data_IF_281014434400
#
_entry.id   IF_281014434400
#
_cell.length_a   1.000
_cell.length_b   1.000
_cell.length_c   1.000
_cell.angle_alpha   90.00
_cell.angle_beta   90.00
_cell.angle_gamma   90.00
#
_symmetry.space_group_name_H-M   'P 1'
#
loop_
_entity.id
_entity.type
_entity.pdbx_description
1 polymer ?
#
# COMPACT_ATOMS: atom_id res chain seq x y z
N UNK A 1 -8.71 16.05 0.11
CA UNK A 1 -10.10 15.31 -0.50
C UNK A 1 -9.29 14.75 -0.20
N UNK A 2 -9.55 13.95 -0.21
CA UNK A 2 -9.28 13.63 -0.59
C UNK A 2 -9.16 13.39 -2.32
N UNK A 3 -9.58 13.48 -2.86
CA UNK A 3 -9.32 13.54 -3.77
C UNK A 3 -9.13 12.70 -4.40
N UNK A 4 -7.93 11.61 -3.88
CA UNK A 4 -7.82 10.58 -4.62
C UNK A 4 -8.77 9.28 -4.65
N UNK A 5 -8.55 9.09 -6.44
CA UNK A 5 -9.54 7.61 -6.42
C UNK A 5 -8.51 7.02 -7.05
N UNK A 6 -7.95 5.77 -6.42
CA UNK A 6 -7.26 5.17 -6.49
C UNK A 6 -8.13 3.66 -7.57
N UNK A 7 -6.86 3.13 -8.29
CA UNK A 7 -7.85 1.99 -9.23
C UNK A 7 -8.03 0.71 -8.03
N UNK A 8 -8.75 -0.41 -8.39
CA UNK A 8 -8.68 -1.00 -7.48
C UNK A 8 -7.07 -2.24 -7.45
N UNK A 9 -6.30 -2.33 -8.82
CA UNK A 9 -4.91 -2.68 -8.30
C UNK A 9 -3.90 -2.13 -7.73
N UNK A 10 -4.83 -0.14 -7.46
CA UNK A 10 -3.41 0.59 -6.55
C UNK A 10 -3.82 0.35 -5.10
N UNK A 11 -5.28 0.02 -5.01
CA UNK A 11 -5.90 -0.40 -3.72
C UNK A 11 -5.74 -1.51 -3.46
N UNK A 12 -4.84 -2.48 -4.04
CA UNK A 12 -4.38 -4.33 -3.61
C UNK A 12 -3.08 -3.67 -2.68
N UNK A 13 -2.60 -3.05 -3.55
CA UNK A 13 -1.00 -3.11 -3.22
C UNK A 13 -1.16 -2.34 -1.47
N UNK A 14 -2.08 -1.32 -1.57
CA UNK A 14 -1.90 -0.58 -0.16
C UNK A 14 -3.10 -2.13 1.10
N UNK A 15 -3.74 -2.73 -0.06
CA UNK A 15 -4.34 -3.26 0.97
C UNK A 15 -3.37 -5.26 1.72
N UNK A 16 -2.41 -5.17 0.62
CA UNK A 16 -1.29 -6.06 1.13
C UNK A 16 -0.06 -5.33 2.23
N UNK A 17 -0.20 -4.21 1.93
CA UNK A 17 0.38 -3.67 3.03
C UNK A 17 -0.14 -3.46 4.66
N UNK A 18 -1.62 -3.17 4.28
CA UNK A 18 -2.51 -3.39 5.54
C UNK A 18 -2.11 -4.64 6.16
N UNK A 19 -2.60 -6.03 5.69
CA UNK A 19 -2.47 -6.75 5.77
C UNK A 19 -1.20 -7.29 6.74
N UNK A 20 0.22 -6.86 6.54
CA UNK A 20 1.29 -6.78 6.95
C UNK A 20 0.96 -6.18 8.27
N UNK A 21 0.75 -5.01 8.32
CA UNK A 21 0.41 -4.06 9.64
C UNK A 21 -0.03 -4.81 10.23
N UNK A 22 -1.53 -5.57 10.03
CA UNK A 22 -2.22 -5.99 10.94
C UNK A 22 -1.56 -7.24 11.60
N UNK A 23 -1.37 -7.77 10.94
CA UNK A 23 -0.42 -9.15 11.17
C UNK A 23 1.27 -9.04 12.09
N UNK A 24 1.68 -7.84 11.75
CA UNK A 24 2.78 -7.69 12.59
C UNK A 24 2.20 -6.65 13.91
N UNK A 25 1.32 -5.83 14.26
CA UNK A 25 0.90 -5.39 15.04
C UNK A 25 1.59 -3.56 15.18
N UNK A 26 1.82 -3.43 13.79
CA UNK A 26 2.97 -2.11 13.76
C UNK A 26 2.57 -1.84 12.35
N UNK A 27 2.71 -0.01 11.98
CA UNK A 27 2.76 0.23 10.87
C UNK A 27 3.20 -0.53 9.84
N UNK A 28 3.25 -0.86 8.59
CA UNK A 28 4.32 -1.33 7.92
C UNK A 28 4.59 0.14 6.78
N UNK A 29 6.19 0.35 6.82
CA UNK A 29 6.50 1.63 5.78
C UNK A 29 6.91 1.27 4.58
N UNK A 30 7.43 0.34 4.45
CA UNK A 30 7.89 -0.43 3.31
C UNK A 30 7.04 -2.38 2.92
N UNK A 31 7.39 -2.08 1.52
CA UNK A 31 6.20 -3.09 0.62
C UNK A 31 7.11 -3.95 -0.32
N UNK A 32 7.71 -5.51 0.00
CA UNK A 32 7.98 -6.47 -0.88
C UNK A 32 7.69 -5.97 -2.11
N UNK A 33 7.63 -5.89 -2.92
CA UNK A 33 7.49 -5.94 -4.72
C UNK A 33 7.61 -7.11 -5.19
N UNK A 34 8.48 -7.44 -5.30
CA UNK A 34 8.80 -8.67 -5.86
C UNK A 34 9.46 -9.98 -4.77
N UNK A 35 8.96 -11.13 -4.47
CA UNK A 35 9.69 -11.31 -3.70
C UNK A 35 10.53 -13.01 -3.76
N UNK A 36 10.92 -13.05 -5.48
CA UNK A 36 11.70 -13.87 -5.59
C UNK A 36 10.65 -15.00 -6.49
N UNK A 37 9.07 -15.40 -5.98
CA UNK A 37 8.86 -16.47 -5.82
C UNK A 37 7.86 -16.64 -6.58
N UNK A 38 7.86 -15.34 -7.81
CA UNK A 38 6.52 -15.62 -8.77
C UNK A 38 5.55 -14.39 -8.12
N UNK A 39 5.94 -13.92 -7.35
CA UNK A 39 4.63 -12.57 -6.51
C UNK A 39 5.09 -11.51 -6.69
N UNK A 40 4.85 -10.81 -7.80
CA UNK A 40 4.83 -9.45 -7.74
C UNK A 40 4.10 -8.65 -7.90
N UNK A 41 4.30 -7.44 -7.31
CA UNK A 41 2.66 -6.26 -7.21
C UNK A 41 2.78 -5.98 -8.76
N UNK A 42 1.25 -5.39 -9.21
CA UNK A 42 0.90 -5.32 -10.28
C UNK A 42 1.54 -4.02 -10.50
N UNK A 43 2.39 -3.36 -11.76
CA UNK A 43 3.15 -2.82 -12.23
C UNK A 43 2.23 -1.59 -12.77
N UNK A 44 0.99 -1.67 -12.97
CA UNK A 44 -0.01 -0.46 -12.96
C UNK A 44 -0.29 0.04 -11.93
N UNK A 45 -0.74 -0.41 -11.14
CA UNK A 45 -0.94 -0.17 -9.20
C UNK A 45 0.51 0.73 -8.62
N UNK A 46 1.47 0.35 -9.12
CA UNK A 46 2.07 0.65 -8.36
C UNK A 46 2.95 1.75 -9.28
N UNK A 47 2.90 1.85 -10.83
CA UNK A 47 2.78 3.74 -11.43
C UNK A 47 1.92 4.73 -10.83
N UNK A 48 0.97 3.96 -10.72
CA UNK A 48 -0.19 5.33 -10.27
C UNK A 48 0.08 5.41 -9.22
N UNK A 49 0.62 4.59 -7.62
CA UNK A 49 0.74 5.21 -6.37
C UNK A 49 1.97 5.60 -6.67
N UNK A 50 3.12 5.47 -6.99
CA UNK A 50 4.41 6.44 -7.46
C UNK A 50 3.73 8.21 -8.37
N UNK A 51 2.88 7.99 -9.26
CA UNK A 51 2.12 9.20 -9.71
C UNK A 51 1.63 9.84 -8.72
N UNK A 52 0.64 9.47 -8.13
CA UNK A 52 0.43 10.28 -6.95
C UNK A 52 1.06 10.89 -5.38
N UNK A 53 2.46 10.25 -5.57
CA UNK A 53 2.93 10.37 -4.63
C UNK A 53 3.07 9.55 -3.23
N UNK A 54 2.38 8.73 -3.23
CA UNK A 54 2.69 7.46 -2.28
C UNK A 54 3.21 6.50 -1.85
N UNK A 55 4.18 6.47 -2.98
CA UNK A 55 4.96 5.25 -3.01
C UNK A 55 6.42 5.66 -3.77
N UNK A 56 7.30 5.54 -3.24
CA UNK A 56 8.57 5.69 -3.77
C UNK A 56 8.97 4.32 -3.66
N UNK A 57 9.66 3.35 -5.38
CA UNK A 57 9.96 2.25 -5.83
C UNK A 57 11.31 2.40 -5.79
N UNK A 58 12.15 1.21 -5.38
CA UNK A 58 13.51 1.22 -5.15
C UNK A 58 13.66 -0.57 -5.33
N UNK A 59 14.29 -0.69 -6.56
CA UNK A 59 14.48 -2.05 -6.73
C UNK A 59 13.36 -3.31 -6.49
N UNK A 60 12.95 -3.67 -5.48
CA UNK A 60 11.55 -4.63 -5.33
C UNK A 60 11.13 -4.59 -4.20
N UNK A 61 11.68 -3.13 -3.73
CA UNK A 61 11.06 -2.66 -2.33
C UNK A 61 10.42 -1.40 -2.82
N UNK A 62 8.90 -0.82 -2.10
CA UNK A 62 8.77 0.06 -2.10
C UNK A 62 8.64 1.12 -0.82
N UNK A 63 8.72 2.19 -0.77
CA UNK A 63 8.54 2.85 0.58
C UNK A 63 7.53 3.52 0.53
N UNK A 64 6.60 3.77 1.55
CA UNK A 64 5.67 4.59 1.42
C UNK A 64 5.89 6.03 1.92
N UNK A 65 5.14 6.59 1.38
CA UNK A 65 5.87 8.02 1.41
C UNK A 65 4.96 8.83 2.75
N UNK A 66 5.08 9.83 3.40
CA UNK A 66 4.14 10.40 4.53
C UNK A 66 2.85 10.20 3.86
N UNK A 67 2.30 10.68 2.51
CA UNK A 67 1.15 10.66 2.39
C UNK A 67 0.63 9.37 1.96
N UNK A 68 1.40 8.21 1.76
CA UNK A 68 1.26 6.89 1.39
C UNK A 68 1.16 6.12 2.91
N UNK A 69 1.52 6.53 3.97
CA UNK A 69 1.36 6.19 5.30
C UNK A 69 -0.01 6.48 5.41
N UNK A 70 -0.47 7.64 5.15
CA UNK A 70 -1.66 8.02 5.69
C UNK A 70 -2.69 7.82 5.26
N UNK A 71 -2.95 7.38 3.74
CA UNK A 71 -3.72 6.93 2.94
C UNK A 71 -3.31 5.22 3.55
N UNK A 72 -2.71 4.70 3.78
CA UNK A 72 -2.85 3.54 4.41
C UNK A 72 -3.51 2.86 5.46
N UNK A 73 -2.82 4.49 6.71
CA UNK A 73 -4.06 4.56 8.12
C UNK A 73 -5.27 4.21 7.81
N UNK A 74 -5.54 5.22 6.89
CA UNK A 74 -7.37 5.04 6.21
C UNK A 74 -7.79 3.81 6.37
N UNK A 75 -7.38 3.37 5.25
CA UNK A 75 -7.66 1.79 4.92
C UNK A 75 -7.38 0.83 6.27
N UNK A 76 -6.32 0.65 6.72
CA UNK A 76 -6.37 -0.11 8.02
C UNK A 76 -7.26 0.13 9.05
N UNK A 77 -7.87 1.60 9.26
CA UNK A 77 -8.86 1.99 10.44
C UNK A 77 -10.61 1.61 9.72
N UNK A 78 -10.48 1.58 8.74
CA UNK A 78 -11.96 1.56 7.76
C UNK A 78 -11.87 0.00 7.78
N UNK A 79 -11.15 -1.06 8.31
CA UNK A 79 -11.12 -2.81 7.94
C UNK A 79 -11.10 -2.78 9.45
N UNK A 80 -10.36 -1.90 10.36
CA UNK A 80 -11.04 -2.12 11.67
C UNK A 80 -12.22 -1.97 11.96
N UNK A 81 -12.84 -1.06 11.83
CA UNK A 81 -14.60 -0.32 11.60
C UNK A 81 -15.31 -1.72 11.42
N UNK A 82 -15.38 -2.60 10.24
CA UNK A 82 -15.74 -3.22 9.66
C UNK A 82 -16.41 -4.02 10.68
N UNK A 83 -15.29 -4.30 11.47
CA UNK A 83 -15.78 -5.47 12.39
C UNK A 83 -16.80 -5.24 13.70
N UNK A 84 -16.93 -4.44 13.84
CA UNK A 84 -17.48 -3.08 15.24
C UNK A 84 -19.17 -3.60 15.06
#
# INVERSE_FOLDING_TARGET
MSGQHLSDKAISILVLAAYHSLSSGETVGQIVLDDGHGHTADADGLGELHAEGLLEVNGTRGRLTEAGSEELQIIIDAIRASQT
#
